data_IF_799853233838
#
_entry.id   IF_799853233838
#
_cell.length_a   1.000
_cell.length_b   1.000
_cell.length_c   1.000
_cell.angle_alpha   90.00
_cell.angle_beta   90.00
_cell.angle_gamma   90.00
#
_symmetry.space_group_name_H-M   'P 1'
#
loop_
_entity.id
_entity.type
_entity.pdbx_description
1 polymer ?
#
# COMPACT_ATOMS: atom_id res chain seq x y z
N UNK A 1 -22.23 7.99 -11.51
CA UNK A 1 -21.47 7.23 -10.42
C UNK A 1 -21.55 5.95 -10.98
N UNK A 2 -22.92 5.64 -12.13
CA UNK A 2 -22.05 4.47 -12.91
C UNK A 2 -21.30 4.28 -13.70
N UNK A 3 -20.94 5.44 -14.62
CA UNK A 3 -19.32 5.94 -14.96
C UNK A 3 -18.12 5.48 -14.05
N UNK A 4 -17.94 5.15 -13.09
CA UNK A 4 -17.04 4.93 -11.94
C UNK A 4 -16.81 3.75 -11.92
N UNK A 5 -17.74 2.97 -11.66
CA UNK A 5 -17.72 1.36 -12.16
C UNK A 5 -17.78 0.59 -13.49
N UNK A 6 -17.77 2.18 -14.14
CA UNK A 6 -17.51 1.97 -16.18
C UNK A 6 -16.26 1.66 -16.31
N UNK A 7 -15.60 2.98 -15.94
CA UNK A 7 -14.52 3.48 -15.94
C UNK A 7 -12.95 2.51 -15.21
N UNK A 8 -13.24 1.66 -14.62
CA UNK A 8 -12.37 0.82 -14.05
C UNK A 8 -11.59 1.09 -12.81
N UNK A 9 -11.85 2.12 -12.47
CA UNK A 9 -11.31 3.03 -11.15
C UNK A 9 -11.38 2.21 -9.78
N UNK A 10 -12.78 2.00 -9.88
CA UNK A 10 -13.08 1.70 -8.69
C UNK A 10 -12.28 0.38 -7.80
N UNK A 11 -12.17 -0.73 -8.81
CA UNK A 11 -11.49 -1.96 -8.41
C UNK A 11 -10.28 -1.41 -8.10
N UNK A 12 -9.64 -0.78 -8.70
CA UNK A 12 -8.27 -0.35 -8.20
C UNK A 12 -7.84 0.28 -6.79
N UNK A 13 -8.84 0.90 -6.83
CA UNK A 13 -8.93 2.05 -5.28
C UNK A 13 -9.83 0.87 -4.33
N UNK A 14 -10.02 0.17 -4.38
CA UNK A 14 -10.77 -1.33 -3.06
C UNK A 14 -9.46 -1.89 -3.00
N UNK A 15 -8.90 -2.36 -4.02
CA UNK A 15 -7.77 -3.38 -3.76
C UNK A 15 -6.70 -2.75 -3.24
N UNK A 16 -5.99 -1.37 -3.41
CA UNK A 16 -5.56 -0.83 -2.81
C UNK A 16 -5.74 -0.52 -1.32
N UNK A 17 -7.19 -0.15 -0.60
CA UNK A 17 -7.48 0.08 0.45
C UNK A 17 -7.64 -1.14 1.20
N UNK A 18 -7.93 -2.83 0.52
CA UNK A 18 -7.70 -3.55 1.56
C UNK A 18 -6.56 -4.04 1.49
N UNK A 19 -5.18 -3.80 1.12
CA UNK A 19 -4.13 -3.97 0.83
C UNK A 19 -3.54 -2.70 2.04
N UNK A 20 -3.75 -2.45 2.45
CA UNK A 20 -3.85 -1.55 3.54
C UNK A 20 -3.98 -1.85 5.08
N UNK A 21 -5.65 -2.59 4.88
CA UNK A 21 -5.43 -3.21 6.33
C UNK A 21 -4.41 -4.85 6.43
N UNK A 22 -4.82 -5.22 4.99
CA UNK A 22 -4.24 -6.85 5.04
C UNK A 22 -2.19 -6.79 5.82
N UNK A 23 -1.45 -5.55 5.18
CA UNK A 23 -0.46 -6.04 5.43
C UNK A 23 0.17 -5.52 6.52
N UNK A 24 -0.70 -4.34 7.36
CA UNK A 24 -0.19 -4.82 9.37
C UNK A 24 -0.44 -5.80 10.10
N UNK A 25 -1.63 -6.01 9.07
CA UNK A 25 -2.01 -7.80 9.77
C UNK A 25 -1.47 -8.79 9.63
N UNK A 26 -1.30 -9.04 8.37
CA UNK A 26 -0.15 -10.44 8.12
C UNK A 26 1.47 -9.63 8.88
N UNK A 27 1.97 -8.64 8.90
CA UNK A 27 2.90 -8.23 9.65
C UNK A 27 3.13 -8.64 11.00
N UNK A 28 1.83 -8.01 11.90
CA UNK A 28 1.57 -8.53 12.88
C UNK A 28 1.58 -9.88 13.68
N UNK A 29 1.43 -10.99 12.40
CA UNK A 29 1.64 -12.08 13.09
C UNK A 29 3.08 -12.43 13.40
N UNK A 30 4.02 -11.98 12.92
CA UNK A 30 5.46 -12.81 13.53
C UNK A 30 6.31 -11.41 14.08
N UNK A 31 5.87 -10.32 14.14
CA UNK A 31 6.28 -8.71 14.95
C UNK A 31 6.52 -8.96 16.78
N UNK A 32 7.27 -8.33 16.89
CA UNK A 32 7.00 -8.84 18.39
C UNK A 32 6.28 -7.49 19.17
N UNK A 33 5.66 -8.10 20.27
CA UNK A 33 4.80 -7.65 20.89
C UNK A 33 5.22 -5.82 21.66
N UNK A 34 4.66 -4.77 21.53
CA UNK A 34 5.59 -3.22 22.30
C UNK A 34 4.96 -2.01 21.42
N UNK A 35 5.00 -1.09 21.76
CA UNK A 35 4.89 0.63 21.29
C UNK A 35 5.75 1.01 20.36
N UNK A 36 7.44 0.39 20.73
CA UNK A 36 8.06 0.75 19.83
C UNK A 36 8.40 -0.58 18.38
N UNK A 37 7.96 -1.64 18.92
CA UNK A 37 7.82 -2.63 17.65
C UNK A 37 6.36 -2.33 16.95
N UNK A 38 5.76 -1.74 17.70
CA UNK A 38 4.66 -0.79 17.06
C UNK A 38 4.79 -0.16 15.75
N UNK A 39 5.55 0.89 16.13
CA UNK A 39 6.27 2.10 15.53
C UNK A 39 7.16 1.62 14.14
N UNK A 40 7.95 0.75 14.16
CA UNK A 40 8.73 -0.03 13.60
C UNK A 40 7.73 -0.83 12.33
N UNK A 41 6.56 -1.84 13.07
CA UNK A 41 5.59 -1.96 11.78
C UNK A 41 4.98 -1.27 11.47
N UNK A 42 4.77 -0.27 11.86
CA UNK A 42 3.95 1.21 10.72
C UNK A 42 4.71 1.42 9.92
N UNK A 43 6.34 1.87 10.32
CA UNK A 43 7.60 2.45 9.29
C UNK A 43 7.60 1.29 8.20
N UNK A 44 7.77 -0.12 8.77
CA UNK A 44 8.11 -1.29 7.50
C UNK A 44 6.56 -1.61 6.42
N UNK A 45 5.21 -1.54 7.39
CA UNK A 45 4.07 -1.62 6.41
C UNK A 45 3.79 -0.58 5.38
N UNK A 46 4.18 0.94 5.95
CA UNK A 46 4.43 2.15 5.24
C UNK A 46 4.91 1.84 3.74
N UNK A 47 6.35 1.27 3.78
CA UNK A 47 7.65 1.02 2.82
C UNK A 47 6.84 0.15 1.90
N UNK A 48 6.21 -0.95 2.29
CA UNK A 48 5.51 -2.47 1.73
C UNK A 48 4.57 -1.62 1.16
N UNK A 49 3.27 -0.78 1.62
CA UNK A 49 2.57 -0.29 0.91
C UNK A 49 2.71 0.62 -0.33
N UNK A 50 3.99 1.28 -0.01
CA UNK A 50 4.43 2.53 -0.95
C UNK A 50 4.98 1.16 -2.47
N UNK A 51 6.21 -0.08 -2.23
CA UNK A 51 6.23 -0.86 -2.48
C UNK A 51 4.99 -1.18 -3.43
N UNK A 52 3.70 -1.86 -2.88
CA UNK A 52 3.03 -2.27 -3.35
C UNK A 52 2.43 -1.51 -4.46
N UNK A 53 2.09 -0.31 -3.89
CA UNK A 53 1.33 0.85 -4.94
C UNK A 53 2.25 1.19 -5.98
N UNK A 54 3.52 1.19 -6.16
CA UNK A 54 4.31 0.89 -7.22
C UNK A 54 3.96 0.15 -8.17
N UNK A 55 4.33 -1.04 -7.55
CA UNK A 55 4.13 -2.60 -8.39
C UNK A 55 2.78 -2.55 -9.30
N UNK A 56 1.46 -1.86 -8.38
CA UNK A 56 -0.13 -1.98 -8.77
C UNK A 56 -0.24 -1.06 -9.69
N UNK A 57 0.20 0.10 -9.80
CA UNK A 57 0.58 1.51 -11.01
C UNK A 57 0.94 0.94 -12.29
N UNK A 58 2.51 0.35 -11.97
CA UNK A 58 3.05 -0.11 -13.22
C UNK A 58 2.23 -1.63 -14.05
N UNK A 59 1.42 -2.41 -12.88
CA UNK A 59 0.10 -3.36 -13.41
C UNK A 59 -0.61 -2.70 -14.03
N UNK A 60 -1.49 -2.01 -13.43
CA UNK A 60 -2.35 -0.93 -14.89
C UNK A 60 -2.02 -0.74 -15.40
N UNK A 61 -0.79 0.33 -15.76
CA UNK A 61 -0.40 0.97 -16.47
C UNK A 61 0.03 0.08 -17.85
N UNK A 62 0.67 -1.32 -17.68
CA UNK A 62 0.57 -2.46 -18.86
C UNK A 62 -0.73 -3.01 -18.98
N UNK A 63 -1.91 -3.82 -17.90
CA UNK A 63 -2.55 -3.74 -18.42
C UNK A 63 -3.85 -2.88 -19.17
N UNK A 64 -2.97 -1.30 -19.34
CA UNK A 64 -4.23 -0.57 -20.34
C UNK A 64 -3.55 -0.09 -21.90
N UNK A 65 -2.28 -1.12 -21.67
CA UNK A 65 -1.67 -1.66 -22.85
C UNK A 65 -0.16 -0.67 -23.56
N UNK A 66 0.58 0.09 -21.99
CA UNK A 66 1.45 0.62 -22.02
C UNK A 66 2.18 -0.74 -22.21
N UNK A 67 3.13 -0.62 -23.03
CA UNK A 67 4.52 -1.61 -23.20
C UNK A 67 5.41 -1.30 -22.10
N UNK A 68 5.92 -2.21 -21.24
CA UNK A 68 6.43 -2.27 -20.13
C UNK A 68 7.81 -0.80 -20.31
N UNK A 69 8.21 -1.45 -21.18
CA UNK A 69 9.38 -0.67 -21.91
C UNK A 69 9.76 0.90 -21.83
N UNK A 70 8.11 1.02 -22.26
CA UNK A 70 7.76 2.62 -22.16
C UNK A 70 8.16 3.09 -20.87
N UNK A 71 7.59 2.22 -19.36
CA UNK A 71 7.65 2.97 -18.42
C UNK A 71 9.09 3.48 -18.38
N UNK A 72 10.00 3.43 -18.65
CA UNK A 72 11.24 2.90 -18.39
C UNK A 72 12.22 4.01 -19.36
N UNK A 73 11.66 4.63 -20.47
CA UNK A 73 12.21 4.93 -21.33
C UNK A 73 12.71 6.29 -21.49
N UNK A 74 12.34 7.22 -20.26
CA UNK A 74 13.54 8.10 -19.74
C UNK A 74 14.39 7.48 -18.79
N UNK A 75 14.64 6.76 -18.81
CA UNK A 75 15.79 6.25 -17.52
C UNK A 75 14.94 5.55 -16.15
N UNK A 76 15.60 4.69 -15.71
CA UNK A 76 14.99 3.47 -14.85
C UNK A 76 14.40 4.73 -13.04
N UNK A 77 15.44 5.64 -13.01
CA UNK A 77 15.63 6.52 -12.05
C UNK A 77 13.85 7.51 -12.31
N UNK A 78 13.74 7.82 -13.61
CA UNK A 78 12.75 9.18 -13.62
C UNK A 78 11.90 7.60 -13.56
N UNK A 79 11.44 6.19 -14.16
CA UNK A 79 10.27 5.82 -14.01
C UNK A 79 9.98 5.25 -12.49
N UNK A 80 11.26 4.88 -11.74
CA UNK A 80 10.96 4.55 -10.04
C UNK A 80 10.19 5.98 -8.96
N UNK A 81 10.92 7.05 -9.79
CA UNK A 81 10.11 8.66 -9.19
C UNK A 81 8.95 8.29 -9.55
N UNK A 82 8.70 8.72 -10.50
CA UNK A 82 6.92 8.75 -10.93
C UNK A 82 6.41 7.84 -10.20
N UNK A 83 6.01 6.29 -10.54
CA UNK A 83 5.77 5.27 -9.68
C UNK A 83 5.65 6.00 -7.98
N UNK A 84 6.90 6.25 -7.57
CA UNK A 84 6.91 6.14 -6.25
C UNK A 84 6.07 7.21 -5.92
N UNK A 85 6.03 8.85 -6.55
CA UNK A 85 4.90 10.04 -6.65
C UNK A 85 3.10 9.07 -6.12
N UNK A 86 3.17 7.95 -7.65
CA UNK A 86 1.58 8.09 -7.90
C UNK A 86 1.43 6.94 -6.32
N UNK A 87 2.53 6.13 -6.10
CA UNK A 87 2.77 4.91 -5.05
C UNK A 87 2.24 6.36 -3.21
N UNK A 88 2.63 7.39 -3.40
CA UNK A 88 2.59 8.35 -2.47
C UNK A 88 1.06 8.79 -2.28
N UNK A 89 0.60 9.63 -3.51
CA UNK A 89 -0.26 10.12 -3.79
C UNK A 89 -1.85 9.22 -3.36
N UNK A 90 -1.68 7.63 -3.79
CA UNK A 90 -2.72 6.90 -3.20
C UNK A 90 -2.83 6.72 -2.09
N UNK A 91 -1.52 6.97 -1.06
CA UNK A 91 -1.95 7.14 0.20
C UNK A 91 -3.06 7.60 0.82
N UNK A 92 -3.47 9.08 0.00
CA UNK A 92 -4.88 8.99 0.30
C UNK A 92 -5.94 7.83 0.41
N UNK A 93 -5.90 7.03 -0.16
CA UNK A 93 -6.73 6.15 -0.11
C UNK A 93 -5.97 4.96 1.09
N UNK A 94 -5.16 4.43 0.89
CA UNK A 94 -4.57 2.91 1.88
C UNK A 94 -4.25 3.26 3.06
N UNK A 95 -3.56 4.86 3.56
CA UNK A 95 -3.11 5.04 5.02
C UNK A 95 -4.18 5.34 5.52
N UNK A 96 -5.42 6.30 5.54
CA UNK A 96 -6.24 5.95 7.04
C UNK A 96 -6.88 4.38 7.45
N UNK A 97 -6.83 3.56 6.24
CA UNK A 97 -7.32 1.84 6.54
C UNK A 97 -6.45 0.79 7.29
N UNK A 98 -4.86 1.65 6.93
CA UNK A 98 -3.18 1.31 7.47
C UNK A 98 -3.47 1.51 8.97
N UNK A 99 -4.01 2.61 9.37
CA UNK A 99 -3.74 3.55 10.57
C UNK A 99 -4.44 2.75 11.65
N UNK A 100 -5.95 2.55 10.88
CA UNK A 100 -7.06 1.90 11.68
C UNK A 100 -6.89 0.41 12.13
N UNK A 101 -6.06 -0.19 10.48
CA UNK A 101 -5.88 -1.15 11.15
C UNK A 101 -4.45 -1.47 12.30
N UNK A 102 -3.40 -0.88 12.30
CA UNK A 102 -2.32 -0.95 13.31
C UNK A 102 -2.61 -0.32 14.83
N UNK A 103 -4.10 0.63 14.37
CA UNK A 103 -4.31 0.79 16.14
C UNK A 103 -5.32 -0.11 16.73
N UNK A 104 -5.85 -0.92 16.16
CA UNK A 104 -6.63 -2.68 16.19
C UNK A 104 -5.30 -3.27 16.68
N UNK A 105 -4.05 -3.51 16.71
CA UNK A 105 -3.49 -4.45 16.60
C UNK A 105 -3.00 -4.53 18.37
N UNK A 106 -2.73 -3.87 19.30
CA UNK A 106 -2.08 -3.80 20.76
C UNK A 106 -3.28 -4.63 21.26
N UNK A 107 -4.74 -5.00 21.19
CA UNK A 107 -5.94 -5.38 21.46
C UNK A 107 -5.99 -7.04 21.47
N UNK A 108 -5.01 -7.72 20.20
CA UNK A 108 -4.69 -8.97 20.46
C UNK A 108 -3.00 -9.11 21.04
N UNK A 109 -2.67 -8.49 22.39
CA UNK A 109 -1.36 -9.08 22.55
C UNK A 109 -1.36 -9.95 23.36
N UNK A 110 -0.69 -10.68 24.37
CA UNK A 110 -0.53 -11.29 25.16
C UNK A 110 0.69 -11.25 25.95
N UNK A 111 1.54 -11.07 25.68
CA UNK A 111 2.77 -11.20 26.62
C UNK A 111 3.00 -9.52 27.04
N UNK A 112 2.75 -8.76 25.73
CA UNK A 112 3.29 -7.27 26.51
C UNK A 112 1.87 -6.17 26.55
N UNK A 113 1.86 -6.10 27.32
CA UNK A 113 0.48 -5.15 27.64
C UNK A 113 1.17 -3.89 28.63
N UNK A 114 0.75 -2.97 28.13
CA UNK A 114 1.01 -1.53 28.61
C UNK A 114 0.17 -1.39 30.03
#
# INVERSE_FOLDING_TARGET
>A
MADAFASGLIWPAVALAFTGWLVPKLLSLVWPEGVRPLFILAFVATLIMLALGMVYFIALYVWQGVPFAMLFEEGTAAGVFHFLRLGLISALIWAPIMLLSIAGIPRTWTKETW
#
